data_IF_040327650077
#
_entry.id   IF_040327650077
#
_cell.length_a   1.000
_cell.length_b   1.000
_cell.length_c   1.000
_cell.angle_alpha   90.00
_cell.angle_beta   90.00
_cell.angle_gamma   90.00
#
_symmetry.space_group_name_H-M   'P 1'
#
loop_
_entity.id
_entity.type
_entity.pdbx_description
1 polymer ?
#
# COMPACT_ATOMS: atom_id res chain seq x y z
N UNK A 1 -2.93 6.62 17.87
CA UNK A 1 -1.93 6.03 18.80
C UNK A 1 -1.16 6.36 18.29
N UNK A 2 -0.38 7.88 18.52
CA UNK A 2 1.17 8.02 18.73
C UNK A 2 1.94 7.53 18.92
N UNK A 3 3.07 6.95 19.03
CA UNK A 3 4.20 6.02 19.66
C UNK A 3 5.01 6.82 20.83
N UNK A 4 4.73 7.12 22.14
CA UNK A 4 5.34 8.00 22.58
C UNK A 4 6.64 6.75 23.37
N UNK A 5 8.02 7.44 23.02
CA UNK A 5 9.61 7.45 23.59
C UNK A 5 10.13 6.45 23.00
N UNK A 6 11.48 7.55 22.40
CA UNK A 6 12.79 7.17 22.26
C UNK A 6 13.04 6.56 20.93
N UNK A 7 13.44 8.01 20.49
CA UNK A 7 14.61 7.89 19.35
C UNK A 7 14.78 7.81 17.89
N UNK A 8 13.19 8.19 17.18
CA UNK A 8 12.91 8.04 15.74
C UNK A 8 13.58 8.95 15.02
N UNK A 9 14.89 8.64 14.89
CA UNK A 9 15.95 9.67 14.02
C UNK A 9 14.65 9.82 12.32
N UNK A 10 14.00 10.67 12.16
CA UNK A 10 13.66 11.07 10.68
C UNK A 10 14.28 12.12 9.95
N UNK A 11 14.85 12.02 8.52
CA UNK A 11 15.53 12.90 8.38
C UNK A 11 14.00 13.20 6.96
N UNK A 12 14.36 14.55 6.85
CA UNK A 12 13.15 15.46 6.20
C UNK A 12 14.26 15.54 4.69
N UNK A 13 13.48 14.99 3.47
CA UNK A 13 14.03 14.49 2.46
C UNK A 13 13.51 15.62 1.53
N UNK A 14 13.89 16.71 1.00
CA UNK A 14 13.83 17.91 -0.37
C UNK A 14 14.25 17.93 -1.47
N UNK A 15 15.43 17.34 -1.33
CA UNK A 15 16.10 17.32 -2.90
C UNK A 15 15.19 16.11 -3.79
N UNK A 16 14.58 17.13 -5.35
CA UNK A 16 13.92 16.18 -6.11
C UNK A 16 14.09 14.78 -6.37
N UNK A 17 15.80 14.67 -6.44
CA UNK A 17 16.26 13.34 -6.76
C UNK A 17 16.50 12.40 -5.94
N UNK A 18 16.53 12.58 -4.65
CA UNK A 18 16.32 11.82 -3.69
C UNK A 18 14.92 11.71 -2.91
N UNK A 19 13.54 12.20 -3.32
CA UNK A 19 12.43 12.35 -3.45
C UNK A 19 11.91 11.10 -4.39
N UNK A 20 12.70 11.24 -5.32
CA UNK A 20 12.02 10.07 -6.37
C UNK A 20 12.40 8.93 -6.31
N UNK A 21 13.70 8.76 -5.47
CA UNK A 21 14.43 7.31 -4.89
C UNK A 21 13.03 6.77 -4.18
N UNK A 22 12.66 7.65 -3.29
CA UNK A 22 11.58 7.46 -1.59
C UNK A 22 10.03 7.25 -2.33
N UNK A 23 10.08 7.71 -3.45
CA UNK A 23 8.64 7.75 -4.21
C UNK A 23 8.28 6.56 -5.10
N UNK A 24 9.35 5.62 -5.91
CA UNK A 24 9.40 4.05 -6.25
C UNK A 24 8.69 3.36 -5.17
N UNK A 25 8.24 2.48 -5.22
CA UNK A 25 7.85 1.95 -4.56
C UNK A 25 9.34 0.61 -4.58
N UNK A 26 9.77 -0.12 -6.03
CA UNK A 26 10.51 -0.34 -6.30
C UNK A 26 11.70 -0.13 -5.64
N UNK A 27 12.58 0.88 -6.02
CA UNK A 27 13.67 1.71 -5.21
C UNK A 27 13.81 1.73 -4.03
N UNK A 28 12.72 2.27 -3.35
CA UNK A 28 12.52 1.94 -1.80
C UNK A 28 12.69 0.59 -1.27
N UNK A 29 11.83 -0.04 -1.90
CA UNK A 29 12.16 -1.52 -1.36
C UNK A 29 13.62 -2.13 -1.18
N UNK A 30 14.31 -1.56 -2.12
CA UNK A 30 16.03 -1.63 -2.06
C UNK A 30 16.66 -1.38 -0.88
N UNK A 31 16.13 -0.02 -0.39
CA UNK A 31 16.68 0.51 0.97
C UNK A 31 16.10 -0.10 2.57
N UNK A 32 15.35 -0.72 2.45
CA UNK A 32 14.22 -1.43 3.31
C UNK A 32 15.62 -2.42 4.25
N UNK A 33 16.64 -3.38 3.92
CA UNK A 33 17.45 -3.98 4.25
C UNK A 33 18.03 -2.56 5.51
N UNK A 34 18.73 -1.77 4.69
CA UNK A 34 19.25 -0.60 5.19
C UNK A 34 18.46 0.18 6.37
N UNK A 35 17.21 0.33 6.47
CA UNK A 35 16.51 0.68 7.34
C UNK A 35 16.06 0.11 8.79
N UNK A 36 16.30 -1.23 8.28
CA UNK A 36 16.45 -1.91 9.49
C UNK A 36 17.57 -2.53 10.40
N UNK A 37 18.82 -2.49 9.67
CA UNK A 37 20.01 -2.28 10.30
C UNK A 37 20.95 -1.84 9.30
N UNK A 38 22.57 -2.39 9.63
CA UNK A 38 23.25 -2.74 8.88
C UNK A 38 23.42 -3.50 8.16
N UNK A 39 23.73 -3.20 7.12
CA UNK A 39 24.17 -4.82 6.15
C UNK A 39 25.12 -4.66 4.98
N UNK A 40 26.20 -5.66 4.62
CA UNK A 40 26.61 -5.48 3.20
C UNK A 40 25.71 -5.32 2.23
N UNK A 41 26.33 -5.53 1.24
CA UNK A 41 25.53 -5.46 -0.19
C UNK A 41 25.06 -6.90 -0.60
N UNK A 42 26.20 -7.93 -0.36
CA UNK A 42 25.82 -9.07 0.05
C UNK A 42 24.75 -9.81 0.81
N UNK A 43 24.50 -8.93 1.87
CA UNK A 43 23.42 -9.66 3.07
C UNK A 43 22.11 -9.30 2.73
N UNK A 44 22.45 -8.00 2.45
CA UNK A 44 21.09 -6.96 1.78
C UNK A 44 20.48 -7.82 0.73
N UNK A 45 21.32 -7.87 -0.63
CA UNK A 45 20.88 -8.79 -1.89
C UNK A 45 20.23 -10.17 -1.48
N UNK A 46 20.80 -11.31 -0.43
CA UNK A 46 20.34 -12.33 0.05
C UNK A 46 18.59 -11.95 0.39
N UNK A 47 18.83 -11.42 1.07
CA UNK A 47 17.04 -10.48 1.98
C UNK A 47 16.24 -10.41 1.41
N UNK A 48 17.10 -9.92 0.20
CA UNK A 48 15.98 -9.05 -0.97
C UNK A 48 15.71 -10.17 -1.96
N UNK A 49 16.46 -10.89 -2.03
CA UNK A 49 16.14 -12.58 -3.30
C UNK A 49 16.81 -11.49 -4.80
N UNK A 50 17.17 -11.06 -4.73
CA UNK A 50 17.71 -10.33 -5.82
C UNK A 50 19.25 -10.21 -6.14
N UNK A 51 19.74 -9.84 -7.43
CA UNK A 51 21.50 -10.56 -7.61
C UNK A 51 22.09 -8.98 -7.16
N UNK A 52 22.75 -9.35 -6.47
CA UNK A 52 24.16 -8.84 -6.27
C UNK A 52 24.49 -7.14 -7.11
N UNK A 53 24.49 -7.74 -8.05
CA UNK A 53 24.56 -6.20 -8.77
C UNK A 53 23.51 -5.10 -9.48
N UNK A 54 22.10 -5.41 -8.77
CA UNK A 54 21.25 -4.80 -8.75
C UNK A 54 21.39 -3.94 -7.78
N UNK A 55 21.30 -4.41 -6.41
CA UNK A 55 21.41 -3.60 -4.93
C UNK A 55 22.88 -3.10 -4.91
N UNK A 56 23.91 -3.46 -5.73
CA UNK A 56 25.18 -2.74 -5.97
C UNK A 56 24.69 -1.26 -6.76
N UNK A 57 24.03 -1.27 -7.95
CA UNK A 57 23.47 -0.36 -8.46
C UNK A 57 23.02 1.07 -7.77
N UNK A 58 21.63 0.62 -6.87
CA UNK A 58 20.65 1.16 -5.89
C UNK A 58 21.94 1.19 -4.68
N UNK A 59 22.91 0.79 -3.72
CA UNK A 59 23.46 1.26 -2.82
C UNK A 59 24.09 2.23 -3.29
N UNK A 60 24.92 2.53 -4.40
CA UNK A 60 25.70 3.81 -4.98
C UNK A 60 24.56 5.05 -5.23
N UNK A 61 23.52 4.76 -5.29
CA UNK A 61 22.70 5.60 -5.87
C UNK A 61 22.06 6.61 -4.47
N UNK A 62 21.98 5.41 -3.55
CA UNK A 62 21.41 6.21 -2.23
C UNK A 62 22.54 6.32 -1.70
N UNK A 63 23.55 6.14 -1.72
CA UNK A 63 25.01 7.02 -1.44
C UNK A 63 25.36 8.24 -1.54
N UNK A 64 25.54 8.31 -3.28
CA UNK A 64 24.89 9.89 -3.87
C UNK A 64 24.05 10.62 -3.51
N UNK A 65 22.91 10.21 -2.99
CA UNK A 65 21.53 10.83 -2.27
C UNK A 65 21.61 11.25 -1.15
N UNK A 66 22.56 11.09 -0.62
CA UNK A 66 22.99 11.06 1.17
C UNK A 66 22.41 10.20 2.22
N UNK A 67 21.63 8.91 1.23
CA UNK A 67 20.59 8.35 2.28
C UNK A 67 21.20 7.13 2.84
N UNK A 68 22.46 6.71 2.18
CA UNK A 68 23.11 5.53 3.12
C UNK A 68 24.34 6.24 3.74
N UNK A 69 24.79 5.98 4.51
CA UNK A 69 26.44 5.83 4.85
C UNK A 69 27.05 4.30 5.11
N UNK A 70 28.46 4.55 4.80
CA UNK A 70 29.14 3.25 5.42
C UNK A 70 29.67 3.61 6.37
N UNK A 71 29.04 2.17 7.30
CA UNK A 71 29.35 2.45 9.07
C UNK A 71 30.56 1.81 9.08
N UNK A 72 31.26 0.58 8.70
CA UNK A 72 32.52 -0.30 9.24
C UNK A 72 32.92 -1.46 7.54
N UNK A 73 33.99 -1.29 7.67
CA UNK A 73 35.11 -2.29 6.86
C UNK A 73 35.48 -3.07 7.38
N UNK A 74 34.79 -4.71 7.30
CA UNK A 74 35.85 -5.97 8.03
C UNK A 74 36.78 -6.55 7.25
N UNK A 75 37.78 -6.44 7.51
CA UNK A 75 38.55 -7.42 6.96
C UNK A 75 38.18 -8.82 6.72
N UNK A 76 38.91 -9.63 5.56
CA UNK A 76 38.08 -10.86 5.18
C UNK A 76 39.40 -11.41 4.68
N UNK A 77 40.18 -12.86 4.17
CA UNK A 77 40.86 -13.12 3.86
C UNK A 77 40.49 -13.02 2.26
N UNK A 78 41.00 -12.36 1.49
CA UNK A 78 40.61 -11.92 -0.02
C UNK A 78 40.51 -10.06 0.49
N UNK A 79 38.63 -9.63 -0.51
CA UNK A 79 38.57 -8.69 -0.43
C UNK A 79 37.93 -8.19 0.88
N UNK A 80 38.32 -7.16 1.52
CA UNK A 80 37.63 -6.61 2.90
C UNK A 80 35.79 -6.17 2.35
N UNK A 81 35.01 -6.38 3.37
CA UNK A 81 33.71 -6.35 3.19
C UNK A 81 33.01 -5.28 3.91
N UNK A 82 32.49 -3.90 2.92
CA UNK A 82 31.90 -2.90 3.80
C UNK A 82 30.12 -2.95 4.17
N UNK A 83 30.27 -2.56 5.21
CA UNK A 83 29.19 -2.56 5.80
C UNK A 83 28.30 -0.98 5.39
N UNK A 84 26.68 -0.78 5.43
CA UNK A 84 26.11 0.14 5.17
C UNK A 84 24.88 0.19 5.77
N UNK A 85 24.34 1.13 6.23
CA UNK A 85 23.54 1.55 7.14
C UNK A 85 22.07 3.13 6.04
N UNK A 86 21.05 2.99 6.63
CA UNK A 86 20.42 4.22 6.38
C UNK A 86 20.68 5.46 7.22
N UNK A 87 21.34 6.57 6.90
CA UNK A 87 21.59 7.39 7.54
C UNK A 87 20.68 8.32 8.49
N UNK A 88 19.02 7.87 8.62
CA UNK A 88 17.57 7.70 9.38
C UNK A 88 17.09 6.66 9.29
N UNK A 89 16.30 6.37 10.71
CA UNK A 89 15.37 5.12 10.74
C UNK A 89 13.90 5.18 9.78
N UNK A 90 13.51 6.64 9.71
CA UNK A 90 12.35 6.86 8.73
C UNK A 90 12.66 8.21 8.03
N UNK A 91 12.13 8.50 6.71
CA UNK A 91 12.34 9.66 6.07
C UNK A 91 10.94 9.98 5.51
N UNK A 92 11.08 11.40 5.37
CA UNK A 92 9.69 12.39 5.30
C UNK A 92 9.93 13.01 3.90
N UNK A 93 9.04 12.72 2.93
CA UNK A 93 9.45 13.58 1.48
C UNK A 93 7.90 14.62 1.50
N UNK A 94 8.17 15.27 1.79
CA UNK A 94 7.08 16.29 1.76
C UNK A 94 6.21 16.59 -0.04
N UNK A 95 4.73 16.45 -0.60
CA UNK A 95 4.91 16.24 -1.50
C UNK A 95 5.61 17.48 -2.31
N UNK A 96 5.12 18.64 -1.91
CA UNK A 96 6.14 19.80 -2.71
C UNK A 96 7.10 19.62 -3.24
N UNK A 97 7.93 18.26 -2.51
CA UNK A 97 9.07 18.09 -3.63
C UNK A 97 9.08 17.10 -4.69
N UNK A 98 7.42 16.63 -4.84
CA UNK A 98 7.32 16.14 -6.12
C UNK A 98 6.60 16.64 -7.45
N UNK A 99 6.80 16.17 -8.24
CA UNK A 99 5.79 16.39 -9.78
C UNK A 99 4.71 16.00 -9.41
N UNK A 100 3.70 16.61 -10.14
CA UNK A 100 2.22 16.05 -9.92
C UNK A 100 2.54 14.82 -10.65
N UNK A 101 2.96 14.68 -11.72
CA UNK A 101 3.07 13.18 -12.30
C UNK A 101 4.00 12.08 -11.06
N UNK A 102 4.61 12.35 -10.81
CA UNK A 102 5.76 11.62 -9.69
C UNK A 102 4.72 11.50 -8.76
N UNK A 103 3.93 11.98 -8.38
CA UNK A 103 2.60 11.91 -7.02
C UNK A 103 1.70 10.93 -7.78
N UNK A 104 1.61 11.15 -8.86
CA UNK A 104 0.00 10.30 -9.24
C UNK A 104 0.69 8.78 -9.65
N UNK A 105 2.25 8.86 -10.13
CA UNK A 105 2.24 7.65 -10.50
C UNK A 105 2.92 6.67 -8.82
N UNK A 106 3.07 7.51 -7.98
CA UNK A 106 3.45 7.03 -6.16
C UNK A 106 2.20 6.15 -6.17
N UNK A 107 1.34 6.91 -5.70
CA UNK A 107 -0.01 6.64 -5.53
C UNK A 107 -0.64 5.40 -6.14
N UNK A 108 -0.51 5.71 -7.96
CA UNK A 108 -0.74 4.16 -8.83
C UNK A 108 0.47 2.94 -8.13
N UNK A 109 1.32 2.98 -8.18
CA UNK A 109 2.65 2.09 -7.29
C UNK A 109 2.41 1.80 -5.97
N UNK A 110 1.97 2.17 -5.07
CA UNK A 110 1.35 2.17 -3.88
C UNK A 110 -0.18 1.20 -3.83
N UNK A 111 -0.87 1.58 -4.47
CA UNK A 111 -2.13 1.44 -4.92
C UNK A 111 -2.24 -0.67 -5.48
N UNK A 112 -1.76 -0.32 -6.70
CA UNK A 112 -1.70 -1.50 -7.66
C UNK A 112 -1.65 -2.70 -6.88
N UNK A 113 -0.46 -3.49 -5.95
CA UNK A 113 -0.52 -4.57 -6.02
C UNK A 113 -2.17 -4.95 -5.19
N UNK A 114 -2.16 -3.89 -4.37
CA UNK A 114 -3.84 -4.34 -3.53
C UNK A 114 -5.09 -4.35 -4.39
N UNK A 115 -4.98 -3.60 -5.72
CA UNK A 115 -5.99 -3.48 -6.31
C UNK A 115 -5.93 -4.81 -6.94
N UNK A 116 -4.60 -5.09 -7.62
CA UNK A 116 -4.59 -6.58 -8.31
C UNK A 116 -5.08 -7.66 -7.38
N UNK A 117 -4.48 -7.74 -6.32
CA UNK A 117 -5.04 -8.73 -4.98
C UNK A 117 -6.48 -8.65 -4.73
N UNK A 118 -7.29 -7.50 -4.89
CA UNK A 118 -8.71 -7.55 -4.99
C UNK A 118 -9.23 -7.85 -6.12
N UNK A 119 -8.70 -7.67 -7.37
CA UNK A 119 -9.49 -8.08 -8.52
C UNK A 119 -9.52 -9.67 -8.24
N UNK A 120 -8.14 -10.53 -8.23
CA UNK A 120 -8.34 -12.38 -8.52
C UNK A 120 -9.22 -12.13 -7.44
N UNK A 121 -9.22 -11.84 -6.20
CA UNK A 121 -9.82 -12.54 -5.38
C UNK A 121 -11.29 -12.46 -5.72
N UNK A 122 -11.77 -11.39 -6.74
CA UNK A 122 -13.13 -11.10 -7.38
C UNK A 122 -13.42 -12.14 -8.24
N UNK A 123 -12.60 -12.04 -9.25
CA UNK A 123 -12.42 -12.85 -10.72
C UNK A 123 -12.88 -14.92 -9.49
N UNK A 124 -11.58 -15.13 -8.75
CA UNK A 124 -11.97 -15.84 -7.91
C UNK A 124 -13.68 -16.63 -7.95
N UNK A 125 -14.29 -15.57 -7.40
CA UNK A 125 -15.77 -15.56 -7.02
C UNK A 125 -16.34 -15.90 -8.12
N UNK A 126 -16.25 -14.99 -9.17
CA UNK A 126 -17.03 -14.60 -10.15
C UNK A 126 -16.96 -16.24 -11.21
N UNK A 127 -15.61 -17.02 -11.23
CA UNK A 127 -15.87 -18.07 -11.91
C UNK A 127 -15.60 -19.21 -10.88
N UNK A 128 -16.57 -18.88 -9.91
CA UNK A 128 -16.62 -20.30 -9.25
C UNK A 128 -17.45 -21.39 -9.19
N UNK A 129 -17.10 -22.70 -9.36
CA UNK A 129 -18.03 -23.64 -9.90
C UNK A 129 -19.59 -23.39 -8.85
N UNK A 130 -20.09 -23.87 -9.43
CA UNK A 130 -21.59 -23.77 -8.53
C UNK A 130 -23.05 -22.95 -9.64
N UNK A 131 -23.53 -22.02 -8.76
CA UNK A 131 -24.90 -21.24 -9.06
C UNK A 131 -24.10 -20.19 -10.56
N UNK A 132 -25.27 -20.31 -11.13
CA UNK A 132 -24.80 -19.03 -12.55
C UNK A 132 -25.20 -17.98 -11.97
N UNK A 133 -23.63 -17.30 -11.99
CA UNK A 133 -23.62 -15.77 -11.62
C UNK A 133 -23.67 -15.44 -13.14
N UNK A 134 -24.07 -13.94 -13.30
CA UNK A 134 -24.53 -13.23 -14.52
C UNK A 134 -24.56 -11.78 -13.68
N UNK A 135 -24.48 -10.87 -14.72
CA UNK A 135 -24.08 -9.29 -14.83
C UNK A 135 -25.28 -8.56 -14.87
N UNK A 136 -26.17 -8.02 -14.26
CA UNK A 136 -27.18 -7.42 -14.06
C UNK A 136 -26.50 -5.96 -14.51
N UNK A 137 -27.41 -5.66 -15.95
CA UNK A 137 -27.40 -4.06 -16.64
C UNK A 137 -28.31 -3.35 -16.15
N UNK A 138 -28.53 -2.06 -15.63
CA UNK A 138 -29.61 -1.71 -15.47
C UNK A 138 -29.71 0.40 -15.39
N UNK A 139 -30.76 1.03 -15.71
CA UNK A 139 -30.32 2.31 -15.66
C UNK A 139 -30.79 2.42 -14.29
N UNK A 140 -30.50 3.65 -13.71
CA UNK A 140 -30.86 4.18 -12.26
C UNK A 140 -30.49 5.60 -12.17
N UNK A 141 -31.71 6.52 -12.43
CA UNK A 141 -31.33 7.81 -11.78
C UNK A 141 -31.10 8.77 -13.22
N UNK A 142 -30.32 8.09 -14.31
CA UNK A 142 -29.88 8.29 -15.55
C UNK A 142 -28.51 7.68 -15.60
N UNK A 143 -28.11 6.94 -14.70
CA UNK A 143 -26.48 6.28 -14.97
C UNK A 143 -26.99 4.98 -14.89
N UNK A 144 -25.95 3.85 -15.63
CA UNK A 144 -26.19 3.13 -16.06
C UNK A 144 -25.12 1.61 -14.48
N UNK A 145 -26.02 1.33 -14.40
CA UNK A 145 -25.11 0.24 -12.68
C UNK A 145 -24.87 -0.71 -13.19
N UNK A 146 -24.15 -1.05 -12.65
CA UNK A 146 -23.43 -2.98 -12.66
C UNK A 146 -23.53 -3.40 -11.47
N UNK A 147 -24.28 -4.94 -11.22
CA UNK A 147 -24.64 -5.82 -10.16
C UNK A 147 -24.31 -7.30 -10.39
N UNK A 148 -23.49 -7.71 -9.79
CA UNK A 148 -23.30 -8.99 -10.11
C UNK A 148 -24.49 -9.88 -9.26
N UNK A 149 -24.95 -10.93 -10.13
CA UNK A 149 -26.07 -11.74 -9.37
C UNK A 149 -26.81 -13.02 -9.97
N UNK A 150 -27.39 -13.80 -9.55
CA UNK A 150 -28.11 -14.58 -10.48
C UNK A 150 -28.92 -14.14 -10.86
N UNK A 151 -29.92 -15.22 -11.91
CA UNK A 151 -30.71 -15.08 -13.09
C UNK A 151 -32.33 -14.13 -12.04
N UNK A 152 -32.56 -15.19 -10.53
CA UNK A 152 -33.38 -14.55 -9.46
C UNK A 152 -32.95 -13.21 -8.91
N UNK A 153 -31.91 -12.77 -9.00
CA UNK A 153 -31.44 -11.40 -8.51
C UNK A 153 -31.44 -11.46 -7.26
N UNK A 154 -30.84 -12.56 -6.83
CA UNK A 154 -29.49 -12.69 -5.78
C UNK A 154 -28.13 -12.51 -5.65
N UNK A 155 -28.21 -11.38 -4.85
CA UNK A 155 -26.51 -10.43 -4.99
C UNK A 155 -25.18 -11.47 -4.94
N UNK A 156 -24.49 -11.91 -6.17
CA UNK A 156 -23.05 -12.19 -5.66
C UNK A 156 -22.24 -11.52 -4.49
N UNK A 157 -21.82 -10.35 -4.45
CA UNK A 157 -21.77 -9.57 -3.51
C UNK A 157 -22.51 -8.63 -2.46
N UNK A 158 -22.22 -8.47 -1.06
CA UNK A 158 -22.92 -7.64 -0.30
C UNK A 158 -24.18 -8.33 -0.07
N UNK A 159 -24.12 -9.95 -0.15
CA UNK A 159 -24.83 -11.29 0.23
C UNK A 159 -24.75 -11.32 1.60
N UNK A 160 -26.43 -11.27 2.50
CA UNK A 160 -26.20 -11.15 3.86
C UNK A 160 -27.20 -12.77 4.51
N UNK A 161 -27.13 -13.64 3.25
CA UNK A 161 -27.37 -14.99 3.85
C UNK A 161 -26.26 -15.65 4.86
N UNK A 162 -26.84 -16.51 5.74
CA UNK A 162 -25.61 -16.54 6.77
C UNK A 162 -24.27 -17.64 5.93
N UNK A 163 -24.54 -18.56 5.45
CA UNK A 163 -24.18 -19.55 4.53
C UNK A 163 -23.05 -18.62 3.25
N UNK A 164 -23.23 -17.34 2.82
CA UNK A 164 -23.09 -16.69 1.60
C UNK A 164 -21.45 -16.40 2.29
N UNK A 165 -20.11 -16.54 1.30
CA UNK A 165 -19.52 -15.10 1.66
C UNK A 165 -19.25 -14.35 2.14
N UNK A 166 -18.50 -14.01 3.08
CA UNK A 166 -18.62 -12.27 3.02
C UNK A 166 -17.69 -11.73 2.70
N UNK A 167 -18.40 -10.69 1.41
CA UNK A 167 -18.04 -9.89 0.35
C UNK A 167 -18.57 -8.55 0.62
N UNK A 168 -17.83 -7.97 0.43
CA UNK A 168 -18.51 -6.10 0.29
C UNK A 168 -18.40 -5.59 -1.31
N UNK A 169 -19.02 -5.40 -1.73
CA UNK A 169 -18.16 -4.26 -2.98
C UNK A 169 -19.47 -3.06 -2.96
N UNK A 170 -18.78 -2.20 -2.73
CA UNK A 170 -19.87 -0.82 -2.84
C UNK A 170 -19.27 0.29 -3.88
N UNK A 171 -19.88 0.68 -4.58
CA UNK A 171 -20.03 1.64 -5.63
C UNK A 171 -20.83 2.75 -5.74
N UNK A 172 -20.90 3.68 -4.57
CA UNK A 172 -21.84 4.83 -4.15
C UNK A 172 -21.28 5.99 -4.27
N UNK A 173 -22.74 6.68 -4.57
CA UNK A 173 -22.19 8.11 -3.91
C UNK A 173 -23.02 8.81 -3.18
N UNK A 174 -22.41 9.11 -2.14
CA UNK A 174 -23.91 9.44 -0.87
C UNK A 174 -23.90 11.40 -0.76
N UNK A 175 -25.05 11.85 -1.01
CA UNK A 175 -25.02 13.33 -0.73
C UNK A 175 -25.13 13.62 0.75
N UNK A 176 -24.21 14.12 1.33
CA UNK A 176 -24.40 14.37 2.97
C UNK A 176 -23.63 15.87 3.17
N UNK A 177 -24.32 16.31 4.18
CA UNK A 177 -23.43 17.66 3.79
C UNK A 177 -22.20 17.28 4.76
N UNK A 178 -21.53 18.49 5.24
CA UNK A 178 -20.14 17.86 5.90
C UNK A 178 -20.37 17.59 7.79
N UNK A 179 -21.15 17.94 8.26
CA UNK A 179 -21.67 16.92 10.06
C UNK A 179 -21.96 15.70 9.34
N UNK A 180 -22.67 15.81 8.81
CA UNK A 180 -22.87 14.23 8.16
C UNK A 180 -21.70 13.64 7.12
N UNK A 181 -20.70 13.78 6.66
CA UNK A 181 -19.65 13.37 6.70
C UNK A 181 -18.61 12.96 7.50
N UNK A 182 -18.82 14.02 8.18
CA UNK A 182 -17.95 13.80 9.48
C UNK A 182 -17.79 12.44 10.35
N UNK A 183 -19.93 12.51 10.88
CA UNK A 183 -20.16 11.54 11.63
C UNK A 183 -19.82 10.29 10.76
N UNK A 184 -19.98 10.11 9.52
CA UNK A 184 -19.84 8.73 9.08
C UNK A 184 -18.74 8.51 9.07
N UNK A 185 -17.59 9.58 8.50
CA UNK A 185 -16.15 8.99 8.83
C UNK A 185 -15.82 8.74 9.81
N UNK A 186 -16.39 8.84 11.06
CA UNK A 186 -15.96 8.55 12.59
C UNK A 186 -16.71 7.31 12.45
N UNK A 187 -17.63 7.03 12.10
CA UNK A 187 -18.45 5.42 12.51
C UNK A 187 -17.58 4.45 11.58
N UNK A 188 -17.42 4.81 10.76
CA UNK A 188 -16.58 3.77 9.98
C UNK A 188 -15.29 3.49 10.30
N UNK A 189 -14.26 4.70 11.24
CA UNK A 189 -12.98 4.55 12.09
C UNK A 189 -13.61 3.44 13.03
N UNK A 190 -14.57 3.76 13.49
CA UNK A 190 -14.55 2.76 15.10
C UNK A 190 -15.16 1.36 14.66
N UNK A 191 -15.98 0.81 13.69
CA UNK A 191 -16.44 -0.19 13.12
C UNK A 191 -15.12 -0.95 12.81
N UNK A 192 -13.79 -0.38 11.79
CA UNK A 192 -12.97 -0.83 11.48
C UNK A 192 -11.97 -1.05 12.65
N UNK A 193 -11.87 -0.19 13.92
CA UNK A 193 -11.07 -0.38 14.97
C UNK A 193 -11.46 -1.57 16.07
N UNK A 194 -12.44 -1.55 15.90
CA UNK A 194 -13.32 -2.57 16.71
C UNK A 194 -12.92 -4.02 16.05
N UNK A 195 -12.75 -4.14 14.71
CA UNK A 195 -12.74 -5.53 14.47
C UNK A 195 -10.80 -5.73 13.82
N UNK A 196 -10.67 -4.52 13.91
CA UNK A 196 -8.80 -5.00 13.96
C UNK A 196 -8.66 -5.26 15.15
N UNK A 197 -8.91 -5.17 15.82
CA UNK A 197 -8.64 -5.79 17.40
C UNK A 197 -8.95 -7.23 18.05
N UNK A 198 -9.34 -8.06 17.06
CA UNK A 198 -10.27 -9.29 17.50
C UNK A 198 -8.98 -10.45 16.52
N UNK A 199 -8.16 -10.18 16.36
CA UNK A 199 -7.03 -11.22 15.75
C UNK A 199 -7.74 -12.88 15.22
N UNK A 200 -6.76 -13.72 14.72
CA UNK A 200 -6.82 -15.06 14.74
C UNK A 200 -7.90 -15.75 13.83
N UNK A 201 -8.45 -15.04 12.68
CA UNK A 201 -9.04 -15.19 12.16
C UNK A 201 -8.91 -15.74 10.24
N UNK A 202 -9.45 -15.89 9.40
CA UNK A 202 -8.98 -15.78 7.50
C UNK A 202 -8.58 -13.90 7.47
N UNK A 203 -7.49 -13.74 7.06
CA UNK A 203 -7.26 -12.85 6.36
C UNK A 203 -8.34 -11.87 5.25
N UNK A 204 -9.31 -11.07 5.50
CA UNK A 204 -10.25 -10.48 4.56
C UNK A 204 -9.03 -8.75 4.32
N UNK A 205 -9.07 -8.61 2.53
CA UNK A 205 -8.66 -7.23 2.17
C UNK A 205 -9.63 -6.19 2.30
N UNK A 206 -9.48 -5.22 2.94
CA UNK A 206 -10.79 -4.59 2.74
C UNK A 206 -10.15 -2.90 2.77
N UNK A 207 -10.35 -2.24 1.47
CA UNK A 207 -10.31 -0.27 1.08
C UNK A 207 -11.45 -0.41 1.25
N UNK A 208 -11.56 0.85 2.29
CA UNK A 208 -12.39 1.62 2.03
C UNK A 208 -12.09 3.62 2.04
N UNK A 209 -12.52 3.68 1.03
CA UNK A 209 -11.92 5.24 0.98
C UNK A 209 -13.13 6.34 0.64
N UNK A 210 -13.29 7.39 1.09
CA UNK A 210 -14.14 8.72 1.04
C UNK A 210 -13.37 10.01 0.86
N UNK A 211 -13.98 9.96 -0.66
CA UNK A 211 -13.10 11.57 -0.94
C UNK A 211 -14.47 12.59 -1.11
N UNK A 212 -14.16 13.93 -1.16
CA UNK A 212 -15.11 14.85 -1.65
C UNK A 212 -14.97 14.61 -2.82
N UNK A 213 -16.38 14.99 -3.94
CA UNK A 213 -16.22 15.24 -5.41
C UNK A 213 -15.10 16.59 -5.70
N UNK A 214 -15.11 17.37 -5.00
CA UNK A 214 -14.62 18.76 -5.07
C UNK A 214 -14.03 19.33 -3.47
N UNK A 215 -12.61 18.89 -3.55
CA UNK A 215 -11.95 19.81 -2.37
C UNK A 215 -12.09 21.58 -2.21
N UNK A 216 -12.51 21.77 -0.37
CA UNK A 216 -12.78 22.79 -0.04
C UNK A 216 -12.41 23.96 -0.16
#
# INVERSE_FOLDING_TARGET
MEPADSTYRWLRVEQPQAAEVLTDPKAAGFLFPFLLGEHSPSSAARLLGVKLNVLMYWVRRFLAHGLLEHTRTEPRGGRAVRYYRAVANAFFVPFKALSRGDLETFLEGIEQPFQQALKRARLELLTAPGEEWGLWLSARGGTLSFSYGDAEGERLFNNRKPQAPATLNLWVSLDLDFEQAKAFQHELIELYQKYAARGGGQTYRLQLAMLPDRPA
#
